data_IF_533153507501
#
_entry.id   IF_533153507501
#
_cell.length_a   1.000
_cell.length_b   1.000
_cell.length_c   1.000
_cell.angle_alpha   90.00
_cell.angle_beta   90.00
_cell.angle_gamma   90.00
#
_symmetry.space_group_name_H-M   'P 1'
#
loop_
_entity.id
_entity.type
_entity.pdbx_description
1 polymer ?
#
# COMPACT_ATOMS: atom_id res chain seq x y z
N UNK A 1 -26.21 29.58 -38.75
CA UNK A 1 -25.74 30.16 -37.26
C UNK A 1 -25.81 28.27 -36.31
N UNK A 2 -24.54 29.04 -35.42
CA UNK A 2 -24.00 28.08 -34.93
C UNK A 2 -24.39 27.65 -33.33
N UNK A 3 -24.40 26.69 -33.31
CA UNK A 3 -24.14 25.45 -31.86
C UNK A 3 -23.47 24.42 -31.87
N UNK A 4 -22.10 24.80 -31.48
CA UNK A 4 -21.25 24.00 -30.57
C UNK A 4 -20.77 23.04 -30.86
N UNK A 5 -19.76 21.95 -30.85
CA UNK A 5 -19.08 21.23 -31.36
C UNK A 5 -19.06 20.75 -29.32
N UNK A 6 -19.87 20.04 -28.96
CA UNK A 6 -19.56 19.32 -27.94
C UNK A 6 -18.48 18.21 -27.92
N UNK A 7 -17.21 19.23 -27.68
CA UNK A 7 -16.09 18.44 -27.46
C UNK A 7 -16.27 17.42 -26.62
N UNK A 8 -16.44 16.10 -26.94
CA UNK A 8 -15.76 14.51 -25.92
C UNK A 8 -14.58 15.33 -25.36
N UNK A 9 -14.33 15.09 -24.23
CA UNK A 9 -13.02 15.08 -23.35
C UNK A 9 -12.82 13.53 -23.36
N UNK A 10 -11.93 12.70 -23.55
CA UNK A 10 -11.60 11.61 -23.85
C UNK A 10 -11.34 11.60 -21.98
N UNK A 11 -12.39 10.57 -21.41
CA UNK A 11 -12.28 10.66 -19.71
C UNK A 11 -10.52 9.87 -20.10
N UNK A 12 -9.55 11.00 -19.77
CA UNK A 12 -8.33 10.46 -19.00
C UNK A 12 -9.16 9.99 -17.42
N UNK A 13 -8.48 8.82 -17.77
CA UNK A 13 -8.87 7.94 -16.21
C UNK A 13 -7.85 8.71 -15.12
N UNK A 14 -7.90 9.61 -14.47
CA UNK A 14 -7.27 10.51 -13.56
C UNK A 14 -6.36 9.11 -13.26
N UNK A 15 -5.52 9.06 -13.31
CA UNK A 15 -4.34 8.15 -12.33
C UNK A 15 -4.76 8.15 -10.67
N UNK A 16 -5.28 9.22 -10.36
CA UNK A 16 -5.73 10.02 -8.86
C UNK A 16 -6.83 9.72 -8.80
N UNK A 17 -7.86 9.10 -9.40
CA UNK A 17 -9.44 9.18 -8.97
C UNK A 17 -10.18 7.98 -8.31
N UNK A 18 -9.47 6.40 -8.61
CA UNK A 18 -10.49 5.17 -7.93
C UNK A 18 -9.05 4.25 -7.57
N UNK A 19 -8.79 4.94 -5.90
CA UNK A 19 -8.84 4.24 -4.98
C UNK A 19 -9.21 2.58 -4.82
N UNK A 20 -9.28 1.77 -4.35
CA UNK A 20 -9.65 0.56 -4.17
C UNK A 20 -10.55 1.39 -2.51
N UNK A 21 -11.48 0.69 -2.50
CA UNK A 21 -12.49 0.75 -1.30
C UNK A 21 -12.30 -0.23 -0.23
N UNK A 22 -12.84 -0.25 1.21
CA UNK A 22 -12.19 -1.00 2.04
C UNK A 22 -13.41 -2.22 1.28
N UNK A 23 -14.78 -2.01 0.50
CA UNK A 23 -15.20 -3.45 0.02
C UNK A 23 -14.50 -3.85 -1.17
N UNK A 24 -13.85 -3.14 -1.95
CA UNK A 24 -13.39 -3.71 -2.98
C UNK A 24 -11.83 -4.66 -2.28
N UNK A 25 -11.56 -4.17 -1.47
CA UNK A 25 -10.42 -4.96 -0.70
C UNK A 25 -10.92 -5.82 -0.37
N UNK A 26 -11.97 -6.47 0.51
CA UNK A 26 -12.68 -6.95 0.70
C UNK A 26 -12.43 -8.73 0.19
N UNK A 27 -12.94 -8.35 -1.33
CA UNK A 27 -12.79 -9.39 -2.06
C UNK A 27 -11.20 -9.72 -2.37
N UNK A 28 -10.37 -9.06 -2.87
CA UNK A 28 -8.98 -9.36 -3.25
C UNK A 28 -7.88 -10.22 -2.19
N UNK A 29 -7.99 -9.35 -1.21
CA UNK A 29 -7.46 -9.72 0.51
C UNK A 29 -8.27 -9.81 1.82
N UNK A 30 -9.06 -10.96 1.55
CA UNK A 30 -10.12 -11.07 2.99
C UNK A 30 -9.30 -11.32 4.31
N UNK A 31 -8.02 -11.82 4.00
CA UNK A 31 -7.32 -11.84 5.48
C UNK A 31 -7.09 -10.53 5.93
N UNK A 32 -7.18 -9.28 5.36
CA UNK A 32 -7.32 -7.83 5.88
C UNK A 32 -8.03 -7.59 6.88
N UNK A 33 -9.05 -8.31 6.58
CA UNK A 33 -10.64 -8.21 7.09
C UNK A 33 -11.46 -9.69 8.38
N UNK A 34 -9.63 -10.50 8.34
CA UNK A 34 -10.49 -11.65 9.35
C UNK A 34 -10.38 -10.77 10.82
N UNK A 35 -11.39 -11.77 11.82
CA UNK A 35 -12.09 -11.38 12.97
C UNK A 35 -11.15 -11.10 14.53
N UNK A 36 -9.82 -12.21 14.18
CA UNK A 36 -8.91 -13.36 15.13
C UNK A 36 -7.81 -13.72 14.35
N UNK A 37 -7.05 -14.13 15.03
CA UNK A 37 -5.78 -14.72 15.04
C UNK A 37 -5.34 -15.95 14.65
N UNK A 38 -4.53 -16.24 13.96
CA UNK A 38 -4.52 -18.17 14.30
C UNK A 38 -4.37 -18.55 15.51
N UNK A 39 -5.25 -19.65 15.68
CA UNK A 39 -5.91 -20.46 17.29
C UNK A 39 -4.35 -21.05 17.50
N UNK A 40 -3.50 -21.16 17.10
CA UNK A 40 -2.29 -21.81 17.07
C UNK A 40 -1.43 -20.44 18.40
N UNK A 41 -1.52 -19.00 18.10
CA UNK A 41 -0.85 -17.95 18.62
C UNK A 41 -1.87 -17.70 20.45
N UNK A 42 -0.65 -17.93 21.13
CA UNK A 42 -0.95 -17.61 22.16
C UNK A 42 -2.03 -16.21 22.68
N UNK A 43 -2.12 -16.33 23.85
CA UNK A 43 -3.43 -15.31 24.73
C UNK A 43 -2.49 -14.08 25.03
N UNK A 44 -1.61 -13.86 24.72
CA UNK A 44 -0.66 -12.36 24.60
C UNK A 44 -0.56 -11.96 23.30
N UNK A 45 -1.26 -12.67 22.19
CA UNK A 45 -0.87 -11.91 20.88
C UNK A 45 -2.22 -10.88 20.97
N UNK A 46 -1.73 -9.75 20.95
CA UNK A 46 -2.69 -8.67 20.31
C UNK A 46 -3.21 -8.71 18.84
N UNK A 47 -4.40 -9.18 18.71
CA UNK A 47 -4.79 -9.28 17.17
C UNK A 47 -5.15 -8.20 16.81
N UNK A 48 -4.74 -7.32 15.78
CA UNK A 48 -5.23 -5.68 15.24
C UNK A 48 -5.17 -6.44 13.59
N UNK A 49 -6.99 -6.14 12.92
CA UNK A 49 -6.63 -6.37 12.12
C UNK A 49 -6.39 -5.16 11.15
N UNK A 50 -6.08 -5.76 9.93
CA UNK A 50 -5.30 -4.80 9.09
C UNK A 50 -6.18 -3.88 8.33
N UNK A 51 -7.34 -3.98 8.23
CA UNK A 51 -8.35 -3.06 7.68
C UNK A 51 -8.65 -1.93 8.65
N UNK A 52 -8.57 -1.69 10.11
CA UNK A 52 -8.31 -0.95 10.93
C UNK A 52 -7.43 -0.36 10.56
N UNK A 53 -5.95 -0.29 10.55
CA UNK A 53 -4.82 -0.03 9.86
C UNK A 53 -4.88 0.54 8.46
N UNK A 54 -5.44 -0.32 7.75
CA UNK A 54 -5.97 0.59 6.23
C UNK A 54 -6.95 1.95 6.43
N UNK A 55 -8.50 1.63 6.90
CA UNK A 55 -9.10 3.03 7.40
C UNK A 55 -8.30 3.74 7.81
N UNK A 56 -7.43 3.84 9.14
CA UNK A 56 -6.88 5.00 9.94
C UNK A 56 -5.63 5.68 8.75
N UNK A 57 -4.69 4.76 7.99
CA UNK A 57 -4.02 5.16 6.50
C UNK A 57 -5.11 6.00 5.46
N UNK A 58 -6.43 5.41 4.95
CA UNK A 58 -7.15 6.47 4.07
C UNK A 58 -7.23 7.44 4.55
N UNK A 59 -7.88 7.83 5.86
CA UNK A 59 -8.19 8.67 6.90
C UNK A 59 -7.04 9.85 7.07
N UNK A 60 -5.66 9.24 6.85
CA UNK A 60 -4.35 10.16 7.05
C UNK A 60 -3.98 10.35 5.52
N UNK A 61 -4.63 10.54 4.85
CA UNK A 61 -4.54 11.13 2.96
C UNK A 61 -4.62 9.98 1.63
N UNK A 62 -4.27 8.39 2.31
CA UNK A 62 -3.30 7.72 1.49
C UNK A 62 -4.54 6.98 0.63
N UNK A 63 -4.17 6.48 -0.62
CA UNK A 63 -5.29 5.65 -0.94
C UNK A 63 -4.87 4.29 -1.27
N UNK A 64 -5.55 3.03 -1.31
CA UNK A 64 -5.35 1.74 -1.95
C UNK A 64 -5.24 1.91 -3.24
N UNK A 65 -3.96 1.29 -4.05
CA UNK A 65 -4.27 1.38 -5.59
C UNK A 65 -3.73 -0.19 -5.82
N UNK A 66 -3.58 -1.31 -4.84
CA UNK A 66 -3.35 -2.64 -5.18
C UNK A 66 -3.38 -3.03 -4.47
N UNK A 67 -3.96 -4.65 -3.86
CA UNK A 67 -4.06 -5.27 -2.73
C UNK A 67 -3.88 -6.92 -3.35
N UNK A 68 -3.11 -7.57 -2.78
CA UNK A 68 -3.02 -9.29 -3.01
C UNK A 68 -2.13 -9.56 -2.04
N UNK A 69 -3.28 -10.87 -1.60
CA UNK A 69 -2.50 -11.49 -0.52
C UNK A 69 -2.23 -13.20 -1.31
N UNK A 70 -1.24 -13.55 -0.57
CA UNK A 70 -0.43 -15.24 -0.93
C UNK A 70 -1.51 -16.11 -0.83
N UNK A 71 -1.75 -16.81 -1.62
CA UNK A 71 -2.88 -18.44 -1.95
C UNK A 71 -1.72 -19.40 -1.07
N UNK A 72 -1.67 -19.19 -0.24
CA UNK A 72 -1.04 -20.67 0.63
C UNK A 72 -2.10 -22.06 -0.14
N UNK A 73 -1.46 -23.00 -0.56
CA UNK A 73 -1.73 -24.25 -0.91
C UNK A 73 -2.02 -25.19 0.73
N UNK A 74 -1.33 -24.64 1.61
CA UNK A 74 -0.91 -25.69 2.79
C UNK A 74 -1.60 -24.48 3.93
N UNK A 75 -1.65 -23.49 4.25
CA UNK A 75 -2.04 -22.51 5.15
C UNK A 75 -3.64 -22.05 4.80
N UNK A 76 -4.21 -21.83 6.34
CA UNK A 76 -5.86 -21.33 5.82
C UNK A 76 -5.49 -20.03 4.88
N UNK A 77 -6.25 -19.40 3.85
CA UNK A 77 -6.43 -18.34 3.27
C UNK A 77 -6.24 -17.25 4.34
N UNK A 78 -6.96 -17.41 5.38
CA UNK A 78 -7.12 -16.41 7.04
C UNK A 78 -6.17 -16.32 7.26
N UNK A 79 -4.70 -16.27 7.16
CA UNK A 79 -3.64 -15.77 7.64
C UNK A 79 -2.44 -15.95 6.50
N UNK A 80 -3.49 -15.58 5.20
CA UNK A 80 -1.94 -15.65 4.39
C UNK A 80 -1.22 -14.08 4.30
N UNK A 81 0.03 -14.25 3.94
CA UNK A 81 0.63 -12.96 3.98
C UNK A 81 0.23 -11.87 2.76
N UNK A 82 -0.36 -10.71 3.11
CA UNK A 82 -0.82 -9.63 2.72
C UNK A 82 -0.05 -8.47 1.91
N UNK A 83 -0.07 -8.20 1.06
CA UNK A 83 0.69 -7.01 0.36
C UNK A 83 -0.42 -5.73 -0.12
N UNK A 84 -0.70 -4.23 0.44
CA UNK A 84 -1.26 -3.35 -0.04
C UNK A 84 -0.20 -2.37 -0.35
N UNK A 85 -0.98 -1.69 -1.66
CA UNK A 85 -0.20 -0.42 -2.04
C UNK A 85 -0.73 0.51 -2.16
N UNK A 86 0.01 1.46 -1.81
CA UNK A 86 -0.44 2.91 -0.73
C UNK A 86 -0.18 3.82 -1.46
N UNK A 87 -0.56 5.20 -2.28
CA UNK A 87 -0.93 6.31 -2.76
C UNK A 87 -0.75 7.25 -2.06
N UNK A 88 -0.61 8.79 -2.08
CA UNK A 88 -0.40 10.04 -1.10
C UNK A 88 -1.16 10.48 -2.07
N UNK A 89 -2.79 10.70 -1.81
CA UNK A 89 -3.67 11.37 -2.58
C UNK A 89 -3.43 12.26 -3.21
N UNK A 90 -3.19 13.59 -2.36
CA UNK A 90 -2.17 14.99 -3.07
C UNK A 90 -0.76 15.47 -3.35
N UNK A 91 -0.12 14.66 -2.66
CA UNK A 91 1.51 14.76 -2.74
C UNK A 91 2.07 13.07 -3.04
N UNK A 92 1.59 13.10 -4.37
CA UNK A 92 2.29 12.00 -5.47
C UNK A 92 3.70 12.77 -6.99
N UNK A 93 4.60 11.88 -6.60
CA UNK A 93 5.91 12.61 -7.66
C UNK A 93 5.84 11.80 -8.61
N UNK A 94 5.69 12.29 -9.58
CA UNK A 94 5.55 11.38 -10.78
C UNK A 94 7.41 11.59 -11.77
N UNK A 95 7.81 10.34 -11.91
CA UNK A 95 8.84 9.81 -12.43
C UNK A 95 8.65 9.77 -14.00
N UNK A 96 9.53 9.70 -14.47
CA UNK A 96 9.56 9.11 -15.69
C UNK A 96 8.97 8.25 -16.89
N UNK A 97 8.30 7.96 -17.74
CA UNK A 97 8.05 6.44 -18.04
C UNK A 97 6.83 6.13 -16.92
N UNK A 98 5.51 7.12 -16.42
CA UNK A 98 4.71 7.12 -15.51
C UNK A 98 4.75 6.33 -14.43
N UNK A 99 5.60 6.15 -13.69
CA UNK A 99 6.01 5.27 -12.81
C UNK A 99 5.65 6.47 -11.17
N UNK A 100 5.28 5.88 -10.27
CA UNK A 100 4.50 6.52 -9.22
C UNK A 100 5.45 5.95 -8.30
N UNK A 101 5.90 6.36 -6.93
CA UNK A 101 6.35 6.32 -5.80
C UNK A 101 5.37 5.51 -4.78
N UNK A 102 4.77 4.92 -3.97
CA UNK A 102 3.90 4.32 -3.52
C UNK A 102 4.78 3.25 -1.99
N UNK A 103 3.89 3.67 -0.54
CA UNK A 103 4.16 3.18 -0.01
C UNK A 103 3.57 1.66 -0.10
N UNK A 104 4.34 0.60 0.53
CA UNK A 104 3.92 -0.96 0.19
C UNK A 104 3.85 -1.27 2.14
N UNK A 105 2.34 -1.76 2.46
CA UNK A 105 2.13 -2.22 3.53
C UNK A 105 2.63 -3.78 3.58
N UNK A 106 3.08 -4.36 3.85
CA UNK A 106 3.00 -5.87 4.09
C UNK A 106 2.89 -6.32 5.74
N UNK A 107 2.00 -7.60 5.99
CA UNK A 107 1.74 -8.12 6.94
C UNK A 107 1.23 -9.45 6.79
N UNK A 108 0.59 -10.38 8.05
CA UNK A 108 0.32 -11.55 8.32
C UNK A 108 -0.31 -11.74 9.16
N UNK A 109 -0.95 -12.86 9.36
CA UNK A 109 -2.05 -13.00 10.96
C UNK A 109 -1.78 -14.33 11.23
N UNK A 110 -0.22 -14.72 11.13
CA UNK A 110 -0.18 -15.92 11.43
C UNK A 110 1.15 -15.65 12.80
N UNK A 111 1.44 -14.62 13.33
CA UNK A 111 2.34 -14.12 14.04
C UNK A 111 3.94 -14.19 13.82
N UNK A 112 4.01 -14.69 12.06
CA UNK A 112 5.36 -14.61 11.73
C UNK A 112 5.77 -13.38 11.38
N UNK A 113 5.11 -12.03 10.83
CA UNK A 113 5.12 -10.85 10.41
C UNK A 113 4.53 -9.83 11.45
N UNK A 114 5.42 -9.26 11.11
CA UNK A 114 4.91 -7.38 12.16
C UNK A 114 4.23 -6.95 10.60
N UNK A 115 3.92 -6.00 11.15
CA UNK A 115 3.78 -4.69 9.92
C UNK A 115 4.76 -4.34 9.58
N UNK A 116 5.44 -3.93 8.06
CA UNK A 116 6.47 -3.71 7.52
C UNK A 116 6.01 -2.73 6.15
N UNK A 117 6.54 -1.53 6.60
CA UNK A 117 6.25 -0.47 5.38
C UNK A 117 7.65 -0.51 4.65
N UNK A 118 7.60 -0.12 2.84
CA UNK A 118 8.89 -0.06 2.26
C UNK A 118 7.98 1.04 1.42
N UNK A 119 9.03 1.30 0.83
CA UNK A 119 9.18 2.17 -0.36
C UNK A 119 8.99 1.14 -1.61
N UNK A 120 8.45 1.73 -2.34
CA UNK A 120 8.23 1.35 -4.41
C UNK A 120 7.98 2.25 -5.07
N UNK A 121 8.36 1.41 -5.93
CA UNK A 121 8.03 2.01 -7.88
C UNK A 121 7.07 1.33 -8.40
N UNK A 122 6.02 1.87 -8.97
CA UNK A 122 5.33 1.69 -9.79
C UNK A 122 4.82 2.31 -10.76
N UNK A 123 4.98 1.06 -12.34
CA UNK A 123 4.71 1.51 -13.47
C UNK A 123 2.91 1.52 -13.71
N UNK A 124 2.40 3.09 -14.25
CA UNK A 124 1.21 2.86 -14.42
C UNK A 124 0.60 1.70 -15.67
N UNK A 125 1.32 2.03 -16.48
CA UNK A 125 0.94 1.14 -17.59
C UNK A 125 1.39 -0.52 -17.42
N UNK A 126 1.58 -1.10 -16.49
CA UNK A 126 2.37 -2.32 -16.45
C UNK A 126 1.87 -2.55 -14.99
N UNK A 127 1.33 -3.34 -13.98
CA UNK A 127 0.94 -3.62 -12.94
C UNK A 127 2.09 -4.27 -12.10
N UNK A 128 3.30 -4.27 -13.11
CA UNK A 128 4.73 -4.63 -12.49
C UNK A 128 5.87 -3.59 -11.54
N UNK A 129 5.81 -4.03 -10.22
CA UNK A 129 7.10 -2.64 -10.04
C UNK A 129 8.26 -2.94 -8.67
N UNK A 130 8.74 -2.58 -8.62
CA UNK A 130 9.68 -2.68 -7.95
C UNK A 130 9.86 -2.28 -6.51
N UNK A 131 10.02 -3.21 -5.26
CA UNK A 131 10.29 -2.66 -4.16
C UNK A 131 11.50 -2.36 -3.50
N UNK A 132 11.83 -1.14 -2.98
CA UNK A 132 13.08 -0.55 -2.91
C UNK A 132 13.88 -1.38 -2.06
N UNK A 133 15.51 -2.07 -2.23
CA UNK A 133 15.53 -2.72 -0.96
C UNK A 133 16.25 -2.01 -0.03
N UNK A 134 16.26 -2.46 1.26
CA UNK A 134 16.16 -1.94 2.84
C UNK A 134 17.69 -1.23 2.81
N UNK A 135 18.55 -1.52 1.99
CA UNK A 135 19.99 -1.15 2.02
C UNK A 135 19.91 0.61 1.55
N UNK A 136 18.91 0.37 0.44
CA UNK A 136 18.90 2.35 0.31
C UNK A 136 17.69 2.79 0.75
N UNK A 137 16.93 2.41 1.61
CA UNK A 137 15.95 2.47 1.70
C UNK A 137 15.53 2.44 3.04
N UNK A 138 15.37 2.45 4.73
CA UNK A 138 15.58 1.57 5.39
C UNK A 138 13.39 1.11 5.42
N UNK A 139 13.55 -0.44 5.89
CA UNK A 139 11.72 -0.40 6.16
C UNK A 139 11.38 -0.72 7.60
N UNK A 140 10.30 -0.05 7.65
CA UNK A 140 9.83 0.70 9.02
C UNK A 140 8.44 -0.82 9.63
N UNK A 141 9.50 -0.68 10.93
CA UNK A 141 8.68 -2.16 11.06
C UNK A 141 7.61 -1.87 12.51
N UNK A 142 6.67 -2.09 12.67
CA UNK A 142 5.80 -2.17 13.91
C UNK A 142 5.33 -2.94 14.48
N UNK A 143 5.77 -3.04 16.15
CA UNK A 143 5.49 -4.55 16.67
C UNK A 143 3.92 -4.34 16.67
N UNK A 144 2.96 -5.67 16.79
CA UNK A 144 1.73 -5.78 17.30
C UNK A 144 1.61 -5.94 18.67
N UNK A 145 2.12 -4.31 19.14
CA UNK A 145 1.97 -4.16 20.62
C UNK A 145 1.48 -2.76 20.92
N UNK A 146 1.02 -2.11 21.90
CA UNK A 146 0.74 -0.83 22.38
C UNK A 146 -0.01 -0.21 20.96
N UNK A 147 0.82 1.18 20.69
CA UNK A 147 -0.99 2.03 19.89
C UNK A 147 -0.44 1.91 18.05
N UNK A 148 -0.11 0.66 17.43
CA UNK A 148 -0.23 -0.13 16.65
C UNK A 148 -0.68 0.71 15.20
N UNK A 149 -2.00 1.06 14.84
CA UNK A 149 -2.48 2.11 14.40
C UNK A 149 -1.80 3.11 14.07
N UNK A 150 -1.71 3.79 15.59
CA UNK A 150 -1.03 5.56 15.16
C UNK A 150 0.52 4.77 14.81
N UNK A 151 0.94 4.30 15.34
CA UNK A 151 2.60 3.94 14.73
C UNK A 151 2.68 3.57 13.12
N UNK A 152 1.47 3.08 12.90
CA UNK A 152 1.84 2.61 10.88
C UNK A 152 1.81 3.60 10.42
N UNK A 153 0.29 4.63 10.93
CA UNK A 153 0.32 5.98 10.33
C UNK A 153 1.32 6.67 10.12
N UNK A 154 1.57 7.27 11.50
CA UNK A 154 3.00 8.21 11.54
C UNK A 154 4.37 7.76 10.49
N UNK A 155 4.63 6.38 10.51
CA UNK A 155 5.89 5.64 9.89
C UNK A 155 5.51 5.54 8.56
N UNK A 156 3.80 5.28 8.13
CA UNK A 156 3.50 5.67 6.32
C UNK A 156 3.67 6.94 6.12
N UNK A 157 3.88 7.88 7.32
CA UNK A 157 3.93 9.37 6.75
C UNK A 157 5.32 10.17 6.35
N UNK A 158 5.99 9.12 7.24
CA UNK A 158 7.43 9.33 7.84
C UNK A 158 8.02 8.85 6.21
N UNK A 159 7.82 7.09 5.84
CA UNK A 159 7.93 6.99 4.81
C UNK A 159 8.43 7.69 3.94
N UNK A 160 6.64 8.65 3.39
CA UNK A 160 6.16 9.43 2.36
C UNK A 160 6.92 10.56 2.12
N UNK A 161 7.87 10.84 3.15
CA UNK A 161 8.82 12.11 2.95
C UNK A 161 9.73 11.91 2.33
N UNK A 162 9.95 10.72 1.77
CA UNK A 162 11.08 10.12 0.88
C UNK A 162 11.17 10.07 0.10
N UNK A 163 9.53 10.46 -0.94
CA UNK A 163 8.90 10.37 -2.30
C UNK A 163 10.25 11.00 -2.81
N UNK A 164 10.73 12.50 -2.65
CA UNK A 164 11.39 13.01 -3.59
C UNK A 164 13.02 12.56 -3.68
N UNK A 165 13.35 12.26 -2.50
CA UNK A 165 14.32 11.64 -2.55
C UNK A 165 14.91 9.98 -3.43
N UNK A 166 13.84 9.39 -3.39
CA UNK A 166 13.62 8.45 -3.96
C UNK A 166 13.39 8.75 -5.66
N UNK A 167 12.99 9.27 -5.78
CA UNK A 167 12.48 10.04 -7.14
C UNK A 167 14.25 10.57 -7.95
N UNK A 168 14.63 11.62 -7.45
CA UNK A 168 16.17 11.57 -7.98
C UNK A 168 16.99 10.74 -7.79
N UNK A 169 17.11 9.37 -7.45
CA UNK A 169 18.02 8.05 -7.04
C UNK A 169 17.59 7.92 -8.45
N UNK A 170 16.49 7.05 -8.37
CA UNK A 170 15.74 6.48 -9.92
C UNK A 170 16.10 7.36 -11.14
N UNK A 171 15.84 8.88 -10.95
CA UNK A 171 16.67 9.47 -12.28
C UNK A 171 17.99 9.52 -12.46
N UNK A 172 18.61 9.55 -11.23
CA UNK A 172 20.31 9.04 -11.58
C UNK A 172 20.28 7.94 -11.91
N UNK A 173 19.81 6.87 -11.56
CA UNK A 173 19.94 5.26 -12.00
C UNK A 173 19.59 5.10 -13.66
N UNK A 174 18.49 6.24 -13.93
CA UNK A 174 18.40 5.74 -15.74
C UNK A 174 18.60 6.82 -16.32
N UNK A 175 19.54 7.86 -15.61
CA UNK A 175 20.94 8.69 -16.66
C UNK A 175 22.18 7.75 -17.15
N UNK A 176 22.62 6.82 -16.32
CA UNK A 176 23.39 5.94 -16.51
C UNK A 176 23.09 4.87 -17.75
#
# INVERSE_FOLDING_TARGET
MNARDEISFPSYANAFDQGLTLEALRGRVPDVFASGADERLSDHYSFIPTSHVLSALMDAGFIAVDARQTQARRTSPLYARHVVRLRRRMETVQLRGYSLPEVVLLNSHDGTSRYELRLGIFRLVCSNGLIVSRGAFPAYCVAHRGKVVDEVVASALKVSEQFERLAAQVERMEAR
#
